data_IF_262727029902
#
_entry.id   IF_262727029902
#
_cell.length_a   1.000
_cell.length_b   1.000
_cell.length_c   1.000
_cell.angle_alpha   90.00
_cell.angle_beta   90.00
_cell.angle_gamma   90.00
#
_symmetry.space_group_name_H-M   'P 1'
#
loop_
_entity.id
_entity.type
_entity.pdbx_description
1 polymer ?
#
# COMPACT_ATOMS: atom_id res chain seq x y z
N UNK A 1 24.43 -6.30 -34.44
CA UNK A 1 23.76 -6.61 -33.77
C UNK A 1 23.40 -5.29 -32.14
N UNK A 2 23.23 -3.83 -32.62
CA UNK A 2 22.30 -3.27 -31.48
C UNK A 2 21.61 -3.96 -30.80
N UNK A 3 22.22 -3.48 -29.08
CA UNK A 3 21.62 -3.60 -28.03
C UNK A 3 20.25 -3.35 -27.41
N UNK A 4 19.06 -3.82 -27.89
CA UNK A 4 17.90 -3.17 -26.90
C UNK A 4 17.70 -2.64 -26.37
N UNK A 5 18.17 -1.69 -25.95
CA UNK A 5 17.91 -1.01 -25.07
C UNK A 5 16.52 -0.96 -24.13
N UNK A 6 16.55 -2.12 -23.06
CA UNK A 6 15.42 -1.63 -22.18
C UNK A 6 15.21 -0.73 -21.47
N UNK A 7 13.81 -0.10 -21.94
CA UNK A 7 14.06 0.80 -21.16
C UNK A 7 13.74 0.68 -19.85
N UNK A 8 14.04 1.73 -18.52
CA UNK A 8 13.26 1.56 -17.58
C UNK A 8 12.53 2.63 -16.86
N UNK A 9 11.51 2.39 -16.82
CA UNK A 9 10.43 3.52 -16.22
C UNK A 9 10.25 3.40 -14.97
N UNK A 10 10.74 5.29 -13.98
CA UNK A 10 10.79 5.24 -13.03
C UNK A 10 9.29 5.74 -12.49
N UNK A 11 8.75 4.84 -11.42
CA UNK A 11 7.12 5.48 -11.16
C UNK A 11 7.30 5.78 -9.99
N UNK A 12 6.25 6.86 -9.72
CA UNK A 12 6.64 7.80 -8.11
C UNK A 12 5.27 7.92 -7.82
N UNK A 13 5.22 7.79 -6.06
CA UNK A 13 3.61 7.09 -5.97
C UNK A 13 3.86 7.60 -4.13
N UNK A 14 2.97 8.29 -4.11
CA UNK A 14 2.21 8.93 -2.81
C UNK A 14 1.76 8.43 -2.05
N UNK A 15 1.65 8.23 -0.75
CA UNK A 15 1.48 7.58 0.91
C UNK A 15 0.95 9.36 1.08
N UNK A 16 0.08 9.80 1.12
CA UNK A 16 -0.65 11.00 2.00
C UNK A 16 -1.39 10.49 2.92
N UNK A 17 -0.92 10.35 4.40
CA UNK A 17 -1.42 10.54 5.54
C UNK A 17 -1.79 11.67 6.54
N UNK A 18 -3.29 11.84 6.90
CA UNK A 18 -4.42 12.62 6.92
C UNK A 18 -5.21 12.33 8.26
N UNK A 19 -4.88 12.94 9.50
CA UNK A 19 -5.86 12.82 10.50
C UNK A 19 -7.25 13.43 10.26
N UNK A 20 -8.26 12.44 9.88
CA UNK A 20 -9.65 13.40 9.89
C UNK A 20 -10.47 12.75 11.29
N UNK A 21 -10.94 13.62 12.12
CA UNK A 21 -11.35 13.17 13.70
C UNK A 21 -10.41 12.68 13.83
N UNK A 22 -10.79 11.12 14.95
CA UNK A 22 -10.07 10.15 15.24
C UNK A 22 -9.68 8.94 14.00
N UNK A 23 -9.71 9.43 12.88
CA UNK A 23 -9.81 8.69 11.83
C UNK A 23 -8.49 8.58 11.07
N UNK A 24 -7.37 7.59 10.94
CA UNK A 24 -6.44 7.70 10.13
C UNK A 24 -7.18 7.76 8.99
N UNK A 25 -6.79 8.83 7.99
CA UNK A 25 -7.00 8.44 6.12
C UNK A 25 -5.95 8.72 5.24
N UNK A 26 -6.23 8.09 4.45
CA UNK A 26 -5.20 7.94 2.99
C UNK A 26 -5.79 9.48 1.81
N UNK A 27 -4.91 9.31 1.24
CA UNK A 27 -5.82 10.16 -0.06
C UNK A 27 -6.01 9.47 -0.98
N UNK A 28 -6.53 9.46 -1.72
CA UNK A 28 -7.04 8.65 -2.93
C UNK A 28 -7.17 9.45 -4.08
N UNK A 29 -7.35 8.68 -5.36
CA UNK A 29 -7.22 9.34 -6.51
C UNK A 29 -8.44 8.35 -7.27
N UNK A 30 -9.34 8.60 -8.33
CA UNK A 30 -9.54 7.54 -9.19
C UNK A 30 -8.57 7.14 -9.64
N UNK A 31 -8.77 5.61 -9.43
CA UNK A 31 -8.28 4.07 -10.18
C UNK A 31 -8.58 4.39 -11.57
N UNK A 32 -8.18 2.95 -12.45
CA UNK A 32 -8.66 2.87 -13.95
C UNK A 32 -9.60 2.64 -13.77
N UNK A 33 -10.17 1.27 -13.20
CA UNK A 33 -11.43 0.54 -13.38
C UNK A 33 -12.58 0.36 -12.44
N UNK A 34 -13.34 -0.13 -12.27
CA UNK A 34 -14.60 -0.54 -11.70
C UNK A 34 -13.82 -1.04 -10.09
N UNK A 35 -13.65 -2.07 -10.91
CA UNK A 35 -12.47 -3.19 -9.90
C UNK A 35 -11.76 -2.37 -8.79
N UNK A 36 -10.82 -1.68 -9.93
CA UNK A 36 -10.17 -0.86 -9.12
C UNK A 36 -9.89 0.59 -9.07
N UNK A 37 -11.32 0.95 -8.32
CA UNK A 37 -11.69 2.20 -8.38
C UNK A 37 -11.05 3.47 -7.50
N UNK A 38 -10.19 2.88 -7.08
CA UNK A 38 -9.04 3.53 -5.97
C UNK A 38 -7.37 3.56 -5.82
N UNK A 39 -6.48 4.56 -6.61
CA UNK A 39 -5.21 4.63 -6.39
C UNK A 39 -5.10 5.76 -5.65
N UNK A 40 -3.47 5.36 -5.49
CA UNK A 40 -2.69 6.73 -4.77
C UNK A 40 -2.17 7.37 -5.41
N UNK A 41 -1.81 9.13 -5.32
CA UNK A 41 -1.55 9.50 -6.63
C UNK A 41 0.02 9.74 -6.87
N UNK A 42 0.21 9.37 -8.27
CA UNK A 42 0.93 8.56 -8.91
C UNK A 42 1.43 9.79 -10.59
N UNK A 43 2.79 9.04 -10.43
CA UNK A 43 3.32 9.43 -11.90
C UNK A 43 4.29 9.45 -12.08
N UNK A 44 5.31 8.99 -13.82
CA UNK A 44 6.11 8.78 -14.31
C UNK A 44 7.39 9.93 -13.37
N UNK A 45 8.55 9.57 -13.31
CA UNK A 45 10.07 10.34 -13.31
C UNK A 45 10.55 10.86 -14.25
N UNK A 46 10.27 12.18 -15.15
CA UNK A 46 11.10 12.59 -15.86
C UNK A 46 11.98 13.50 -16.42
N UNK A 47 13.75 12.73 -16.09
CA UNK A 47 14.76 13.52 -15.93
C UNK A 47 14.56 14.61 -16.59
N UNK A 48 13.98 15.04 -17.56
CA UNK A 48 14.39 16.30 -18.38
C UNK A 48 13.88 17.86 -17.63
N UNK A 49 12.35 17.08 -17.01
CA UNK A 49 11.80 17.93 -16.04
C UNK A 49 11.93 18.10 -14.74
N UNK A 50 12.41 16.87 -13.91
CA UNK A 50 12.11 16.96 -12.66
C UNK A 50 13.55 16.44 -12.23
N UNK A 51 13.70 17.77 -11.62
CA UNK A 51 15.12 17.84 -11.30
C UNK A 51 15.58 16.75 -10.17
N UNK A 52 14.51 16.24 -9.80
CA UNK A 52 14.71 15.42 -8.45
C UNK A 52 13.51 14.40 -8.63
N UNK A 53 13.79 13.22 -7.83
CA UNK A 53 12.42 12.49 -7.57
C UNK A 53 11.11 12.92 -6.86
N UNK A 54 11.66 13.77 -5.61
CA UNK A 54 10.88 14.72 -5.05
C UNK A 54 10.07 16.01 -5.67
N UNK A 55 11.05 16.37 -6.62
CA UNK A 55 9.92 17.24 -7.51
C UNK A 55 9.14 16.76 -8.17
N UNK A 56 9.06 15.74 -8.68
CA UNK A 56 8.11 15.08 -9.37
C UNK A 56 7.23 14.56 -9.10
N UNK A 57 7.16 14.08 -7.79
CA UNK A 57 6.48 13.61 -7.24
C UNK A 57 5.32 14.65 -6.91
N UNK A 58 6.17 16.07 -6.48
CA UNK A 58 5.36 16.82 -5.74
C UNK A 58 4.50 17.82 -6.81
N UNK A 59 4.78 17.46 -7.92
CA UNK A 59 4.42 17.69 -9.34
C UNK A 59 3.11 16.74 -9.60
N UNK A 60 3.31 16.03 -9.34
CA UNK A 60 1.69 14.80 -9.67
C UNK A 60 1.17 14.86 -8.65
N UNK A 61 1.23 15.07 -7.48
CA UNK A 61 0.40 15.28 -6.52
C UNK A 61 -0.48 17.05 -6.23
N UNK A 62 0.36 17.44 -6.42
CA UNK A 62 -0.12 18.67 -6.81
C UNK A 62 -1.10 18.93 -8.34
N UNK A 63 -0.53 18.43 -9.22
CA UNK A 63 -2.04 18.25 -9.99
C UNK A 63 -3.03 17.23 -10.08
N UNK A 64 -2.98 15.91 -9.46
CA UNK A 64 -3.74 15.65 -9.32
C UNK A 64 -4.63 15.41 -8.05
N UNK A 65 -4.54 16.74 -7.02
CA UNK A 65 -5.37 16.72 -5.82
C UNK A 65 -5.35 18.34 -5.40
N UNK A 66 -4.73 18.93 -6.37
CA UNK A 66 -4.48 19.93 -5.77
C UNK A 66 -4.03 20.15 -4.00
N UNK A 67 -3.06 19.07 -3.71
CA UNK A 67 -2.51 19.11 -2.27
C UNK A 67 -1.16 20.12 -2.58
N UNK A 68 -0.51 20.70 -1.71
CA UNK A 68 0.87 21.24 -1.64
C UNK A 68 1.20 20.43 -0.67
N UNK A 69 2.19 19.47 -0.69
CA UNK A 69 2.42 18.73 0.57
C UNK A 69 4.08 19.34 0.99
N UNK A 70 3.84 19.13 2.13
CA UNK A 70 4.68 19.44 3.49
C UNK A 70 5.68 18.04 3.89
N UNK A 71 5.55 18.07 4.72
CA UNK A 71 6.35 16.80 5.21
C UNK A 71 6.12 15.71 3.62
N UNK A 72 7.31 15.08 3.59
CA UNK A 72 7.67 14.21 3.32
C UNK A 72 9.22 13.48 2.89
N UNK A 73 8.64 11.65 2.92
CA UNK A 73 10.02 11.42 2.74
C UNK A 73 9.72 10.21 1.87
N UNK A 74 11.25 9.46 1.48
CA UNK A 74 10.58 8.06 0.78
C UNK A 74 10.82 6.65 1.73
N UNK A 75 9.83 5.56 1.50
CA UNK A 75 9.54 4.98 2.19
C UNK A 75 10.27 3.36 1.70
N UNK A 76 10.10 3.48 0.32
CA UNK A 76 10.74 1.75 -0.29
C UNK A 76 11.30 2.24 -1.95
N UNK A 77 11.77 1.32 -2.20
CA UNK A 77 11.74 1.09 -3.51
C UNK A 77 11.76 -0.25 -4.70
N UNK A 78 11.23 -0.67 -5.18
CA UNK A 78 10.12 -1.49 -5.83
C UNK A 78 11.08 -2.22 -7.21
N UNK A 79 11.73 -3.13 -8.02
CA UNK A 79 12.36 -2.96 -8.91
C UNK A 79 11.99 -4.48 -9.32
N UNK A 80 11.29 -5.27 -8.91
CA UNK A 80 11.16 -6.69 -9.08
C UNK A 80 10.19 -7.27 -10.50
N UNK A 81 10.79 -7.80 -11.17
CA UNK A 81 9.77 -8.25 -12.87
C UNK A 81 8.13 -8.48 -12.15
N UNK A 82 6.75 -8.53 -12.85
CA UNK A 82 5.79 -9.20 -12.71
C UNK A 82 5.12 -8.65 -11.76
N UNK A 83 5.43 -7.23 -11.35
CA UNK A 83 4.10 -6.74 -10.28
C UNK A 83 3.00 -5.55 -10.92
N UNK A 84 3.31 -5.54 -12.35
CA UNK A 84 2.34 -4.56 -13.09
C UNK A 84 2.41 -6.13 -14.37
N UNK A 85 1.34 -6.79 -14.58
CA UNK A 85 1.47 -7.47 -16.05
C UNK A 85 0.78 -6.82 -16.74
N UNK A 86 1.10 -5.63 -17.61
CA UNK A 86 0.39 -5.20 -18.40
C UNK A 86 0.34 -6.11 -19.59
N UNK A 87 -0.90 -6.64 -20.19
CA UNK A 87 -0.74 -7.66 -21.35
C UNK A 87 0.03 -7.58 -22.09
N UNK A 88 0.62 -8.87 -22.34
CA UNK A 88 2.17 -8.69 -23.34
C UNK A 88 3.41 -8.49 -22.60
N UNK A 89 3.31 -8.03 -21.30
CA UNK A 89 5.00 -7.92 -20.38
C UNK A 89 6.11 -7.50 -21.11
N UNK A 90 5.83 -6.65 -22.72
CA UNK A 90 6.26 -5.83 -23.55
C UNK A 90 7.04 -4.65 -23.61
N UNK A 91 6.48 -3.93 -22.50
CA UNK A 91 6.32 -2.63 -21.67
C UNK A 91 7.79 -2.41 -21.20
N UNK A 92 8.02 -1.54 -20.79
CA UNK A 92 9.49 -0.94 -20.34
C UNK A 92 9.43 -1.65 -18.35
N UNK A 93 10.43 -2.04 -17.88
CA UNK A 93 10.61 -2.45 -16.88
C UNK A 93 10.29 -1.16 -15.86
N UNK A 94 9.58 -1.26 -15.28
CA UNK A 94 8.99 -0.20 -13.67
C UNK A 94 9.75 -0.37 -12.67
N UNK A 95 10.22 0.55 -12.30
CA UNK A 95 10.83 0.89 -10.71
C UNK A 95 9.85 1.84 -10.25
N UNK A 96 8.95 1.31 -9.26
CA UNK A 96 7.99 1.81 -8.27
C UNK A 96 8.96 2.49 -7.28
N UNK A 97 8.72 3.52 -6.63
CA UNK A 97 9.48 4.61 -5.96
C UNK A 97 7.71 5.14 -5.21
N UNK A 98 8.39 4.59 -3.76
CA UNK A 98 6.93 4.90 -2.87
C UNK A 98 7.56 6.32 -2.14
N UNK A 99 6.79 6.86 -1.81
CA UNK A 99 6.62 8.03 -0.34
C UNK A 99 5.48 8.08 0.25
N UNK A 100 5.86 8.29 1.74
CA UNK A 100 5.13 8.93 3.02
C UNK A 100 5.07 10.52 2.75
N UNK A 101 3.52 10.94 2.70
CA UNK A 101 3.46 11.93 3.01
C UNK A 101 2.63 12.07 4.38
N UNK A 102 3.08 13.15 5.38
CA UNK A 102 2.12 13.70 6.43
C UNK A 102 1.42 14.84 5.87
N UNK A 103 0.29 15.16 6.15
CA UNK A 103 -0.46 16.68 5.93
C UNK A 103 -1.99 17.01 6.73
N UNK A 104 -1.55 18.28 6.89
CA UNK A 104 -2.89 18.34 8.05
C UNK A 104 -3.95 18.67 6.97
N UNK A 105 -5.44 17.92 7.06
CA UNK A 105 -6.34 18.48 6.05
C UNK A 105 -6.96 19.99 6.69
N UNK A 106 -6.70 20.97 6.04
CA UNK A 106 -7.35 22.12 5.86
C UNK A 106 -8.89 22.73 5.25
N UNK A 107 -9.73 22.71 6.28
CA UNK A 107 -11.05 22.53 5.52
C UNK A 107 -11.13 23.80 4.54
N UNK A 108 -10.40 24.85 4.01
CA UNK A 108 -10.19 25.38 2.88
C UNK A 108 -9.57 24.68 1.65
N UNK A 109 -8.95 24.01 2.17
CA UNK A 109 -8.34 23.02 1.05
C UNK A 109 -9.53 21.89 0.13
N UNK A 110 -10.64 21.54 1.03
CA UNK A 110 -10.99 20.53 1.10
C UNK A 110 -11.81 20.66 -0.43
N UNK A 111 -12.60 22.00 -0.61
CA UNK A 111 -13.07 22.11 -1.70
C UNK A 111 -12.14 21.55 -3.11
N UNK A 112 -10.84 22.10 -3.24
CA UNK A 112 -9.94 21.76 -4.62
C UNK A 112 -9.64 20.74 -4.43
N UNK A 113 -9.40 19.57 -3.31
CA UNK A 113 -9.24 18.53 -3.63
C UNK A 113 -10.16 17.38 -3.67
N UNK A 114 -11.44 17.82 -3.65
CA UNK A 114 -12.81 16.98 -4.29
C UNK A 114 -13.16 17.39 -5.71
N UNK A 115 -12.60 18.76 -6.36
CA UNK A 115 -13.27 19.37 -7.53
C UNK A 115 -11.91 18.09 -8.46
N UNK A 116 -10.50 17.63 -7.84
CA UNK A 116 -9.70 17.08 -8.56
C UNK A 116 -9.98 15.68 -8.71
N UNK A 117 -11.40 15.38 -7.85
CA UNK A 117 -11.67 13.69 -7.97
C UNK A 117 -11.08 12.80 -6.99
N UNK A 118 -9.69 13.89 -6.16
CA UNK A 118 -9.43 13.35 -4.68
C UNK A 118 -9.94 12.98 -3.53
N UNK A 119 -9.89 12.09 -2.62
CA UNK A 119 -10.73 12.43 -1.20
C UNK A 119 -9.71 11.71 -0.28
N UNK A 120 -9.88 12.17 0.73
CA UNK A 120 -9.60 10.81 2.36
C UNK A 120 -10.18 10.65 2.40
N UNK A 121 -10.34 8.68 2.29
CA UNK A 121 -10.68 7.74 2.85
C UNK A 121 -10.07 6.90 4.12
N UNK A 122 -10.77 6.40 4.64
CA UNK A 122 -9.91 5.97 6.18
C UNK A 122 -9.22 4.84 5.55
N UNK A 123 -7.97 4.31 6.10
CA UNK A 123 -7.32 3.50 5.46
C UNK A 123 -7.67 2.26 5.46
N UNK A 124 -8.39 2.36 6.76
CA UNK A 124 -9.36 0.89 7.11
C UNK A 124 -9.91 0.47 5.88
N UNK A 125 -10.15 1.21 5.05
CA UNK A 125 -11.42 0.47 3.76
C UNK A 125 -10.63 -0.26 3.13
N UNK A 126 -9.29 0.08 2.89
CA UNK A 126 -8.34 -0.80 2.10
C UNK A 126 -7.68 -1.93 3.37
N UNK A 127 -7.33 -1.35 4.23
CA UNK A 127 -6.89 -2.74 5.56
C UNK A 127 -7.64 -3.00 6.58
N UNK A 128 -8.62 -3.35 6.16
CA UNK A 128 -9.67 -3.44 7.32
C UNK A 128 -9.50 -4.27 8.60
N UNK A 129 -8.66 -5.66 8.24
CA UNK A 129 -7.83 -6.45 9.76
C UNK A 129 -6.64 -6.08 10.12
N UNK A 130 -6.77 -4.52 9.77
CA UNK A 130 -5.95 -4.04 10.57
C UNK A 130 -6.37 -2.77 11.90
N UNK A 131 -7.54 -3.04 11.82
CA UNK A 131 -8.72 -1.86 12.46
C UNK A 131 -8.40 -2.67 13.88
N UNK A 132 -7.89 -2.47 14.73
CA UNK A 132 -8.11 -2.61 16.30
C UNK A 132 -8.66 -1.95 17.19
N UNK A 133 -9.49 -1.01 16.91
CA UNK A 133 -9.60 0.01 17.68
C UNK A 133 -10.79 -0.52 18.95
N UNK A 134 -11.85 -1.83 17.81
CA UNK A 134 -12.95 -2.22 18.31
C UNK A 134 -12.72 -3.66 19.20
N UNK A 135 -11.06 -4.10 18.97
CA UNK A 135 -10.70 -5.38 19.54
C UNK A 135 -10.30 -5.69 18.08
N UNK A 136 -9.75 -7.37 18.41
CA UNK A 136 -9.59 -7.84 17.31
C UNK A 136 -10.64 -8.53 16.17
N UNK A 137 -10.09 -7.44 14.84
CA UNK A 137 -11.25 -7.87 13.52
C UNK A 137 -11.72 -9.25 13.52
N UNK A 138 -12.56 -9.71 13.61
CA UNK A 138 -14.13 -10.93 13.56
C UNK A 138 -13.27 -11.43 11.80
N UNK A 139 -13.37 -10.45 11.01
CA UNK A 139 -12.48 -11.24 9.83
C UNK A 139 -11.29 -12.13 9.48
N UNK A 140 -10.23 -11.83 10.52
CA UNK A 140 -9.36 -12.22 11.18
C UNK A 140 -9.17 -14.09 11.65
N UNK A 141 -10.60 -14.01 12.04
CA UNK A 141 -10.65 -15.70 12.32
C UNK A 141 -11.55 -16.03 11.73
N UNK A 142 -12.59 -15.43 11.37
CA UNK A 142 -13.31 -16.03 10.36
C UNK A 142 -12.89 -16.39 8.80
N UNK A 143 -12.19 -15.74 8.16
CA UNK A 143 -11.58 -15.12 7.09
C UNK A 143 -10.05 -15.56 6.71
N UNK A 144 -9.35 -14.44 7.20
CA UNK A 144 -8.02 -14.63 6.77
C UNK A 144 -7.14 -15.87 7.25
N UNK A 145 -6.95 -15.65 8.61
CA UNK A 145 -6.65 -16.56 9.55
C UNK A 145 -6.56 -18.23 8.71
N UNK A 146 -7.50 -18.52 8.57
CA UNK A 146 -7.58 -19.96 8.02
C UNK A 146 -7.11 -20.44 6.49
N UNK A 147 -7.40 -19.36 5.72
CA UNK A 147 -7.14 -19.54 4.67
C UNK A 147 -5.69 -19.01 4.31
N UNK A 148 -4.93 -18.53 5.06
CA UNK A 148 -3.49 -18.02 5.41
C UNK A 148 -3.07 -19.35 5.74
N UNK A 149 -3.39 -19.79 6.82
CA UNK A 149 -2.48 -20.80 7.50
C UNK A 149 -2.72 -22.28 6.54
N UNK A 150 -3.80 -22.24 5.67
CA UNK A 150 -3.96 -23.67 4.58
C UNK A 150 -3.21 -23.29 3.65
N UNK A 151 -3.24 -22.13 2.97
CA UNK A 151 -2.01 -21.92 1.68
C UNK A 151 -0.41 -21.98 2.40
N UNK A 152 -0.53 -21.67 3.62
CA UNK A 152 1.01 -21.53 4.64
C UNK A 152 1.40 -23.35 4.50
N UNK A 153 0.43 -24.64 4.88
CA UNK A 153 0.65 -25.98 5.29
C UNK A 153 0.57 -26.64 3.82
N UNK A 154 -0.18 -26.17 2.82
CA UNK A 154 0.13 -26.31 1.45
C UNK A 154 1.94 -25.72 0.59
N UNK A 155 1.90 -24.61 0.72
CA UNK A 155 3.36 -24.14 0.23
C UNK A 155 4.43 -24.78 0.80
N UNK A 156 4.43 -24.93 2.21
CA UNK A 156 5.89 -25.98 3.14
C UNK A 156 6.23 -26.81 1.86
N UNK A 157 5.60 -27.63 1.75
CA UNK A 157 5.77 -29.05 0.98
C UNK A 157 6.46 -28.96 -0.64
N UNK A 158 6.67 -27.20 -0.85
CA UNK A 158 7.46 -27.67 -2.23
C UNK A 158 8.92 -27.09 -2.31
N UNK A 159 9.65 -28.06 -3.01
CA UNK A 159 11.17 -28.24 -2.49
C UNK A 159 12.21 -26.89 -2.71
N UNK A 160 11.32 -26.06 -3.57
CA UNK A 160 11.79 -24.38 -3.67
C UNK A 160 12.21 -23.48 -2.44
N UNK A 161 11.62 -23.53 -1.12
CA UNK A 161 11.80 -22.67 -0.04
C UNK A 161 13.12 -23.02 0.46
N UNK A 162 14.30 -22.02 -0.44
CA UNK A 162 15.68 -22.05 0.29
C UNK A 162 15.80 -20.46 -0.08
N UNK A 163 16.24 -19.92 1.14
CA UNK A 163 16.10 -18.59 1.52
C UNK A 163 14.79 -17.86 1.97
N UNK A 164 14.51 -18.34 3.24
CA UNK A 164 13.69 -17.56 4.08
C UNK A 164 13.04 -18.24 5.06
N UNK A 165 11.70 -18.03 6.17
CA UNK A 165 11.16 -18.35 6.98
C UNK A 165 10.17 -18.87 6.43
N UNK A 166 10.06 -19.84 6.99
CA UNK A 166 8.89 -21.20 6.38
C UNK A 166 7.57 -20.27 6.48
N UNK A 167 6.77 -20.42 4.91
CA UNK A 167 5.36 -19.65 4.93
C UNK A 167 4.66 -20.09 6.35
N UNK A 168 4.52 -21.41 7.00
CA UNK A 168 3.44 -21.32 7.95
C UNK A 168 4.41 -20.29 9.60
N UNK A 169 5.72 -20.41 9.49
CA UNK A 169 6.55 -19.35 10.72
C UNK A 169 6.15 -18.06 10.44
N UNK A 170 5.89 -17.39 9.07
CA UNK A 170 5.67 -16.48 8.54
C UNK A 170 4.35 -15.91 8.94
N UNK A 171 3.55 -17.07 8.46
CA UNK A 171 1.92 -16.41 9.26
C UNK A 171 1.90 -16.53 10.56
N UNK A 172 2.41 -17.70 11.30
CA UNK A 172 2.65 -17.29 13.10
C UNK A 172 2.70 -15.99 13.25
N UNK A 173 3.88 -15.42 12.53
CA UNK A 173 4.50 -14.32 13.47
C UNK A 173 3.58 -12.70 12.68
N UNK A 174 3.50 -12.93 11.69
CA UNK A 174 2.33 -11.50 11.40
C UNK A 174 1.42 -11.87 11.97
N UNK A 175 0.23 -12.77 12.31
CA UNK A 175 -0.99 -12.55 12.77
C UNK A 175 -0.93 -12.72 14.09
N UNK A 176 -0.14 -13.15 14.92
CA UNK A 176 -0.17 -13.10 16.30
C UNK A 176 -0.56 -14.74 16.49
N UNK A 177 -0.32 -15.65 16.12
CA UNK A 177 -0.81 -17.01 15.98
C UNK A 177 0.17 -18.10 17.47
N UNK A 178 -0.36 -18.79 18.05
CA UNK A 178 0.57 -19.45 18.77
C UNK A 178 0.89 -18.99 19.71
N UNK A 179 0.43 -17.86 20.33
CA UNK A 179 1.42 -17.08 21.53
C UNK A 179 2.13 -16.05 20.97
N UNK A 180 2.07 -16.11 19.79
CA UNK A 180 3.39 -14.72 19.02
C UNK A 180 2.36 -13.71 19.27
N UNK A 181 2.76 -12.26 20.21
CA UNK A 181 2.43 -10.91 20.00
C UNK A 181 1.93 -10.59 18.53
N UNK A 182 0.67 -9.81 18.49
CA UNK A 182 0.37 -8.72 17.28
C UNK A 182 1.01 -8.35 17.59
N UNK A 183 2.13 -7.77 16.28
CA UNK A 183 2.86 -6.16 16.17
C UNK A 183 2.43 -5.67 14.98
N UNK A 184 2.32 -4.54 14.96
CA UNK A 184 1.43 -3.62 14.22
C UNK A 184 2.71 -3.44 13.16
N UNK A 185 4.04 -3.78 12.89
CA UNK A 185 4.64 -3.72 12.30
C UNK A 185 4.76 -4.12 10.94
N UNK A 186 3.86 -5.30 10.93
CA UNK A 186 4.29 -6.73 10.42
C UNK A 186 2.95 -6.10 9.61
N UNK A 187 2.22 -5.00 9.09
CA UNK A 187 0.94 -4.31 7.97
C UNK A 187 1.54 -4.88 6.96
N UNK A 188 2.69 -4.68 6.30
CA UNK A 188 3.11 -5.30 5.21
C UNK A 188 3.18 -6.60 5.42
N UNK A 189 3.55 -7.59 5.75
CA UNK A 189 3.86 -8.86 5.99
C UNK A 189 2.96 -9.38 5.89
N UNK A 190 1.52 -8.84 6.34
CA UNK A 190 0.32 -9.53 6.38
C UNK A 190 -0.03 -9.29 5.21
N UNK A 191 0.02 -8.08 4.67
CA UNK A 191 -0.75 -7.64 2.98
C UNK A 191 -0.42 -8.91 2.33
N UNK A 192 1.40 -8.98 1.91
CA UNK A 192 2.31 -9.69 1.57
C UNK A 192 1.76 -11.38 1.64
N UNK A 193 1.60 -11.63 2.99
CA UNK A 193 1.00 -13.26 3.05
C UNK A 193 -0.42 -12.95 2.23
N UNK A 194 -1.48 -12.15 2.46
CA UNK A 194 -2.58 -12.51 2.12
C UNK A 194 -2.59 -12.47 0.34
N UNK A 195 -1.73 -11.79 -0.28
CA UNK A 195 -1.41 -11.12 -1.17
C UNK A 195 -0.78 -13.03 -1.91
N UNK A 196 -0.18 -13.65 -1.81
CA UNK A 196 0.41 -14.67 -1.85
C UNK A 196 -0.62 -15.83 -1.79
N UNK A 197 -1.20 -15.78 -0.78
CA UNK A 197 -2.22 -16.61 -0.53
C UNK A 197 -3.48 -16.78 -1.43
N UNK A 198 -3.56 -15.58 -2.35
CA UNK A 198 -4.95 -15.48 -3.35
C UNK A 198 -6.07 -14.77 -2.07
N UNK A 199 -6.16 -14.03 -1.40
CA UNK A 199 -7.16 -13.32 -1.19
C UNK A 199 -7.54 -12.01 -0.85
N UNK A 200 -6.36 -11.50 -1.86
CA UNK A 200 -7.07 -10.25 -2.18
C UNK A 200 -6.62 -9.44 -3.81
N UNK A 201 -7.67 -8.76 -4.37
CA UNK A 201 -8.04 -8.77 -5.43
C UNK A 201 -7.05 -8.49 -7.15
N UNK A 202 -5.77 -7.51 -6.00
CA UNK A 202 -4.33 -7.68 -6.73
C UNK A 202 -3.86 -8.69 -7.05
N UNK A 203 -3.99 -10.25 -6.38
CA UNK A 203 -3.44 -11.03 -6.67
C UNK A 203 -3.87 -12.09 -7.85
N UNK A 204 -5.31 -11.30 -8.09
CA UNK A 204 -5.90 -12.29 -9.13
C UNK A 204 -5.89 -11.55 -10.51
N UNK A 205 -5.73 -10.18 -10.67
CA UNK A 205 -5.14 -8.89 -11.75
C UNK A 205 -3.57 -9.53 -11.98
N UNK A 206 -2.96 -9.73 -10.98
CA UNK A 206 -1.85 -10.14 -11.46
C UNK A 206 -1.94 -11.66 -12.29
N UNK A 207 -2.58 -12.77 -11.99
CA UNK A 207 -2.71 -13.77 -12.87
C UNK A 207 -2.25 -14.89 -12.03
N UNK A 208 -1.88 -14.17 -10.27
CA UNK A 208 -1.28 -15.14 -9.74
C UNK A 208 -2.45 -16.77 -9.69
N UNK A 209 -3.59 -15.95 -9.39
CA UNK A 209 -4.71 -16.86 -9.16
C UNK A 209 -5.85 -16.63 -9.76
N UNK A 210 -6.75 -17.96 -10.43
CA UNK A 210 -7.72 -17.40 -11.69
C UNK A 210 -8.77 -16.50 -11.14
N UNK A 211 -9.11 -16.68 -9.47
CA UNK A 211 -9.94 -16.03 -8.97
C UNK A 211 -9.68 -15.76 -7.14
N UNK A 212 -10.23 -15.08 -6.88
CA UNK A 212 -10.25 -14.98 -4.54
C UNK A 212 -10.46 -16.54 -4.10
N UNK A 213 -9.08 -16.77 -3.47
CA UNK A 213 -9.18 -18.06 -2.25
C UNK A 213 -10.21 -17.63 -1.37
N UNK A 214 -11.08 -16.67 -1.11
CA UNK A 214 -11.61 -16.54 0.00
C UNK A 214 -12.82 -16.07 -0.21
N UNK A 215 -14.23 -16.50 0.07
CA UNK A 215 -15.11 -15.58 0.21
C UNK A 215 -15.86 -14.76 1.23
N UNK A 216 -15.17 -13.93 0.79
CA UNK A 216 -15.62 -12.66 1.39
C UNK A 216 -15.01 -11.50 0.73
N UNK A 217 -15.19 -10.20 1.34
CA UNK A 217 -14.54 -9.04 1.46
C UNK A 217 -13.52 -8.76 2.26
N UNK A 218 -12.36 -8.68 1.51
CA UNK A 218 -10.88 -8.83 2.35
C UNK A 218 -10.32 -6.82 2.28
N UNK A 219 -11.64 -5.83 1.94
CA UNK A 219 -10.97 -4.51 1.91
C UNK A 219 -11.09 -4.21 0.32
N UNK A 220 -11.61 -2.68 0.19
CA UNK A 220 -11.24 -2.30 -1.34
C UNK A 220 -9.86 -2.23 -2.29
N UNK A 221 -9.68 -2.77 -2.94
CA UNK A 221 -8.90 -3.04 -4.21
C UNK A 221 -7.96 -1.63 -4.22
N UNK A 222 -7.14 -1.38 -4.56
CA UNK A 222 -6.03 -0.36 -5.56
C UNK A 222 -5.58 -0.46 -6.61
N UNK A 223 -5.66 0.42 -7.48
CA UNK A 223 -4.45 0.14 -8.99
C UNK A 223 -3.30 -0.14 -8.37
N UNK A 224 -2.36 -0.27 -9.54
CA UNK A 224 -1.88 -0.72 -9.53
C UNK A 224 -0.82 -1.81 -8.19
N UNK A 225 0.51 -1.54 -7.29
CA UNK A 225 0.66 -2.09 -6.03
C UNK A 225 0.38 -0.77 -5.11
N UNK A 226 -0.68 -0.19 -4.87
CA UNK A 226 -0.59 0.83 -4.33
C UNK A 226 -1.56 0.51 -2.64
N UNK A 227 -1.68 -0.75 -2.78
CA UNK A 227 -2.18 -1.24 -1.65
C UNK A 227 -1.07 -1.81 -0.91
N UNK A 228 -0.38 -2.07 -1.64
CA UNK A 228 1.16 -2.24 -0.97
C UNK A 228 1.73 -1.19 -0.56
N UNK A 229 1.80 -0.39 -1.03
CA UNK A 229 2.34 1.04 -1.13
C UNK A 229 1.39 1.69 0.65
N UNK A 230 0.53 1.77 0.72
CA UNK A 230 -0.54 1.85 1.98
C UNK A 230 -0.17 0.90 3.00
N UNK A 231 -0.12 -0.22 2.95
CA UNK A 231 0.31 -0.99 3.81
C UNK A 231 2.22 -0.95 4.73
N UNK A 232 2.43 -0.31 3.35
CA UNK A 232 4.32 0.22 3.98
C UNK A 232 4.34 1.00 4.88
N UNK A 233 3.18 2.16 3.92
CA UNK A 233 3.10 3.23 4.87
C UNK A 233 2.54 3.34 6.70
N UNK A 234 1.43 2.54 6.37
CA UNK A 234 1.03 1.82 7.99
C UNK A 234 1.94 1.50 9.05
N UNK A 235 2.87 0.33 8.17
CA UNK A 235 3.65 0.19 8.70
C UNK A 235 4.67 0.98 9.47
N UNK A 236 5.15 1.77 8.43
CA UNK A 236 6.30 2.91 8.87
C UNK A 236 6.00 3.67 9.51
N UNK A 237 4.28 4.64 9.70
CA UNK A 237 4.34 5.48 10.22
C UNK A 237 3.92 4.61 11.80
N UNK A 238 3.43 3.54 12.11
CA UNK A 238 3.11 2.88 13.11
C UNK A 238 4.77 2.84 14.23
N UNK A 239 5.81 2.26 13.07
CA UNK A 239 6.92 2.49 14.11
C UNK A 239 7.53 3.32 14.14
N UNK A 240 7.07 4.49 13.67
CA UNK A 240 7.98 5.96 13.77
C UNK A 240 7.10 6.68 14.96
N UNK A 241 6.44 6.19 14.54
CA UNK A 241 5.26 6.82 16.43
C UNK A 241 5.97 6.08 17.77
N UNK A 242 6.28 4.80 17.41
CA UNK A 242 7.02 4.26 18.74
C UNK A 242 8.43 5.12 18.71
N UNK A 243 9.11 5.26 17.44
CA UNK A 243 10.21 5.95 18.12
C UNK A 243 10.86 7.15 17.95
N UNK A 244 10.07 7.52 17.54
CA UNK A 244 10.31 9.20 17.15
C UNK A 244 8.56 10.46 16.98
N UNK A 245 8.77 11.31 17.68
CA UNK A 245 7.43 11.95 17.74
C UNK A 245 7.34 13.02 16.33
N UNK A 246 7.03 11.97 15.53
CA UNK A 246 6.12 12.76 13.94
C UNK A 246 5.04 12.99 14.09
N UNK A 247 4.42 12.74 15.41
CA UNK A 247 3.07 13.03 15.60
C UNK A 247 2.53 14.66 15.38
N UNK A 248 3.53 15.28 15.21
CA UNK A 248 3.29 17.25 15.31
C UNK A 248 3.19 17.17 13.88
N UNK A 249 3.53 16.26 12.79
CA UNK A 249 2.80 16.42 11.54
C UNK A 249 1.55 16.15 11.03
N UNK A 250 1.16 15.50 12.17
CA UNK A 250 -0.53 15.11 12.38
C UNK A 250 -1.40 16.14 12.88
N UNK A 251 -0.90 16.26 14.05
CA UNK A 251 -1.98 17.32 14.50
C UNK A 251 -2.10 18.80 14.25
N UNK A 252 -3.59 19.28 15.32
CA UNK A 252 -3.35 20.75 14.98
C UNK A 252 -2.71 21.95 15.16
N UNK A 253 -2.06 22.83 14.81
CA UNK A 253 -0.93 23.96 15.70
C UNK A 253 -1.64 23.95 16.72
N UNK A 254 -2.56 24.23 17.41
CA UNK A 254 -2.98 24.24 19.18
C UNK A 254 -3.83 23.11 19.73
N UNK A 255 -3.61 22.48 20.63
CA UNK A 255 -4.53 21.77 21.63
C UNK A 255 -5.46 23.07 22.86
N UNK A 256 -6.09 22.86 22.85
CA UNK A 256 -7.27 23.42 23.79
C UNK A 256 -7.58 22.25 24.90
#
# INVERSE_FOLDING_TARGET
>A
MAARADFIEIGLNAAIVAMIGSDPCILRVPGQSREFADALPWGPFDPLTHRTMEIGLRGWVEEQTALRLGYVEQLYTFGDRGRQRIEDDAGPHVVSVGYLALTRVQADQMPAIRLAGAEFRSWYQFLPWEDWRQGRPAMLDELIVPAVTNWAGKAGRTPYASRGLAPETRVRIAFGLDGAPWDEDYALDRYELMYSAGLVAESVRDGRYDALQVDGPTGSAMDHDHRRILATAMARLRSKLKYRPVVFELMADEFS
#
